data_IF_375175259561
#
_entry.id   IF_375175259561
#
_cell.length_a   1.000
_cell.length_b   1.000
_cell.length_c   1.000
_cell.angle_alpha   90.00
_cell.angle_beta   90.00
_cell.angle_gamma   90.00
#
_symmetry.space_group_name_H-M   'P 1'
#
loop_
_entity.id
_entity.type
_entity.pdbx_description
1 polymer ?
#
# COMPACT_ATOMS: atom_id res chain seq x y z
N UNK A 1 20.19 -0.58 -7.11
CA UNK A 1 18.81 -0.71 -5.66
C UNK A 1 18.24 -1.95 -6.23
N UNK A 2 18.14 -2.50 -5.29
CA UNK A 2 17.61 -4.10 -4.90
C UNK A 2 16.12 -3.69 -3.88
N UNK A 3 15.32 -3.50 -4.91
CA UNK A 3 13.92 -3.60 -4.28
C UNK A 3 12.90 -4.66 -3.30
N UNK A 4 12.04 -5.11 -2.87
CA UNK A 4 11.45 -5.95 -2.58
C UNK A 4 9.87 -5.35 -2.26
N UNK A 5 8.91 -5.61 -2.96
CA UNK A 5 7.13 -5.84 -2.53
C UNK A 5 7.42 -6.70 -1.70
N UNK A 6 7.06 -6.58 -0.38
CA UNK A 6 6.27 -7.35 0.24
C UNK A 6 4.99 -8.13 -0.11
N UNK A 7 4.05 -9.01 0.03
CA UNK A 7 2.48 -8.69 -0.13
C UNK A 7 2.04 -9.93 0.57
N UNK A 8 1.28 -9.23 1.43
CA UNK A 8 0.59 -10.62 2.54
C UNK A 8 -0.65 -10.15 2.81
N UNK A 9 -1.67 -11.06 3.41
CA UNK A 9 -3.09 -11.19 4.03
C UNK A 9 -3.24 -10.81 5.34
N UNK A 10 -3.54 -9.59 5.51
CA UNK A 10 -3.28 -8.88 7.12
C UNK A 10 -5.12 -9.62 7.37
N UNK A 11 -4.64 -9.74 8.57
CA UNK A 11 -6.24 -9.89 9.45
C UNK A 11 -7.12 -8.84 10.19
N UNK A 12 -7.71 -8.52 9.89
CA UNK A 12 -8.27 -7.18 10.55
C UNK A 12 -7.95 -7.27 12.19
N UNK A 13 -7.71 -6.47 12.57
CA UNK A 13 -7.23 -6.36 13.84
C UNK A 13 -6.30 -7.38 14.67
N UNK A 14 -6.00 -8.36 14.28
CA UNK A 14 -4.67 -9.38 14.63
C UNK A 14 -3.06 -8.77 14.18
N UNK A 15 -3.11 -7.39 14.65
CA UNK A 15 -1.85 -7.12 14.66
C UNK A 15 -0.39 -7.85 15.09
N UNK A 16 -0.48 -8.53 16.30
CA UNK A 16 0.85 -9.12 16.74
C UNK A 16 0.91 -10.23 15.55
N UNK A 17 -0.43 -11.16 15.65
CA UNK A 17 0.02 -12.39 14.74
C UNK A 17 0.55 -11.80 13.12
N UNK A 18 -0.11 -11.00 12.32
CA UNK A 18 0.43 -9.82 11.34
C UNK A 18 1.51 -9.75 11.15
N UNK A 19 2.11 -8.97 12.35
CA UNK A 19 3.63 -8.83 12.55
C UNK A 19 4.25 -9.78 12.64
N UNK A 20 4.26 -11.25 13.04
CA UNK A 20 4.97 -12.43 13.58
C UNK A 20 5.09 -13.05 11.91
N UNK A 21 3.60 -12.68 11.40
CA UNK A 21 3.53 -13.70 9.87
C UNK A 21 4.73 -13.14 8.98
N UNK A 22 4.81 -11.58 8.74
CA UNK A 22 5.52 -10.75 8.24
C UNK A 22 6.66 -11.07 8.68
N UNK A 23 7.34 -10.98 9.97
CA UNK A 23 8.64 -10.64 9.99
C UNK A 23 9.17 -12.39 9.58
N UNK A 24 8.50 -13.16 9.63
CA UNK A 24 8.68 -14.54 9.18
C UNK A 24 9.47 -14.84 7.79
N UNK A 25 8.27 -14.24 6.75
CA UNK A 25 8.74 -13.86 5.44
C UNK A 25 9.98 -13.60 5.14
N UNK A 26 10.30 -12.38 5.63
CA UNK A 26 11.58 -11.34 5.68
C UNK A 26 12.85 -11.94 6.26
N UNK A 27 12.88 -13.34 7.16
CA UNK A 27 13.38 -13.59 8.18
C UNK A 27 15.06 -13.88 7.66
N UNK A 28 14.93 -14.78 6.45
CA UNK A 28 15.99 -15.31 5.37
C UNK A 28 16.52 -14.26 4.89
N UNK A 29 16.32 -13.06 5.08
CA UNK A 29 16.96 -11.57 4.31
C UNK A 29 18.37 -11.25 5.13
N UNK A 30 19.11 -10.33 4.22
CA UNK A 30 20.44 -10.63 5.05
C UNK A 30 20.68 -9.02 4.18
N UNK A 31 21.33 -8.31 5.33
CA UNK A 31 22.49 -7.18 4.69
C UNK A 31 22.58 -7.24 3.63
N UNK A 32 22.30 -6.06 2.39
CA UNK A 32 22.20 -6.17 0.76
C UNK A 32 21.67 -7.53 0.26
N UNK A 33 20.90 -7.67 0.56
CA UNK A 33 19.85 -8.85 0.39
C UNK A 33 18.85 -7.30 -0.39
N UNK A 34 18.67 -6.40 0.15
CA UNK A 34 17.49 -5.35 -0.17
C UNK A 34 17.93 -4.29 -0.02
N UNK A 35 17.67 -3.30 -0.76
CA UNK A 35 17.94 -1.99 -0.69
C UNK A 35 16.70 -0.81 -0.05
N UNK A 36 15.73 -1.37 -0.50
CA UNK A 36 14.33 -0.99 -0.10
C UNK A 36 13.02 -2.24 0.18
N UNK A 37 12.92 -2.21 1.01
CA UNK A 37 11.63 -2.95 1.74
C UNK A 37 10.01 -2.08 1.72
N UNK A 38 9.34 -2.61 1.06
CA UNK A 38 8.34 -1.56 0.31
C UNK A 38 6.78 -2.70 1.29
N UNK A 39 6.12 -2.35 2.48
CA UNK A 39 5.21 -2.92 2.74
C UNK A 39 4.04 -2.25 1.80
N UNK A 40 2.44 -3.55 1.94
CA UNK A 40 1.06 -2.38 2.06
C UNK A 40 0.69 -1.89 2.62
N UNK A 41 -0.35 -0.80 2.62
CA UNK A 41 -1.41 -0.03 3.04
C UNK A 41 -2.10 -1.04 4.23
N UNK A 42 -1.90 -0.12 5.60
CA UNK A 42 -2.39 -0.77 6.43
C UNK A 42 -2.05 -2.12 7.05
N UNK A 43 -0.27 -2.30 7.10
CA UNK A 43 -0.09 -3.49 6.64
C UNK A 43 -0.15 -4.51 7.80
N UNK A 44 -0.36 -4.26 8.76
CA UNK A 44 -0.62 -5.06 10.14
C UNK A 44 -1.46 -5.20 10.88
N UNK A 45 -2.87 -3.93 10.31
CA UNK A 45 -4.10 -4.11 10.96
C UNK A 45 -5.21 -4.18 10.58
N UNK A 46 -5.08 -4.96 8.92
CA UNK A 46 -6.47 -5.04 7.97
C UNK A 46 -6.59 -3.79 7.94
N UNK A 47 -7.65 -3.66 7.01
CA UNK A 47 -7.99 -2.24 5.91
C UNK A 47 -9.83 -1.86 6.47
N UNK A 48 -10.23 -2.81 6.30
CA UNK A 48 -12.04 -2.80 6.09
C UNK A 48 -12.44 -2.08 7.78
N UNK A 49 -11.92 -1.03 8.44
CA UNK A 49 -12.68 -0.52 9.49
C UNK A 49 -13.72 0.70 9.04
N UNK A 50 -14.76 0.75 9.66
CA UNK A 50 -16.27 0.87 9.25
C UNK A 50 -16.53 2.66 10.34
N UNK A 51 -15.85 2.65 10.99
CA UNK A 51 -15.75 4.04 12.05
C UNK A 51 -14.53 4.59 12.89
N UNK A 52 -14.78 5.62 13.54
CA UNK A 52 -13.55 5.76 14.55
C UNK A 52 -13.33 5.18 15.89
N UNK A 53 -14.40 4.52 15.59
CA UNK A 53 -14.47 3.42 17.39
C UNK A 53 -14.22 2.11 16.87
N UNK A 54 -14.05 1.79 15.33
CA UNK A 54 -13.66 0.42 15.14
C UNK A 54 -11.98 0.71 15.21
N UNK A 55 -11.99 1.58 14.24
CA UNK A 55 -10.31 1.64 14.40
C UNK A 55 -9.44 1.83 15.78
N UNK A 56 -10.15 2.61 16.32
CA UNK A 56 -9.38 3.25 17.41
C UNK A 56 -8.26 2.68 18.48
N UNK A 57 -8.87 1.04 18.91
CA UNK A 57 -7.72 0.11 19.65
C UNK A 57 -6.32 0.20 18.56
N UNK A 58 -6.54 0.36 17.53
CA UNK A 58 -5.34 0.08 16.18
C UNK A 58 -4.43 0.87 16.33
N UNK A 59 -4.98 2.26 16.36
CA UNK A 59 -4.45 3.66 15.73
C UNK A 59 -2.66 3.59 16.67
N UNK A 60 -1.84 4.10 15.79
CA UNK A 60 -0.34 4.55 16.40
C UNK A 60 -0.27 6.05 16.51
N UNK A 61 0.54 5.82 17.48
CA UNK A 61 1.20 7.21 17.79
C UNK A 61 2.11 7.02 16.93
N UNK A 62 3.11 7.87 15.88
CA UNK A 62 4.36 8.18 15.38
C UNK A 62 5.80 7.89 16.01
N UNK A 63 6.52 7.04 15.85
CA UNK A 63 7.53 6.70 16.54
C UNK A 63 7.52 5.89 17.36
N UNK A 64 6.15 5.41 18.13
CA UNK A 64 5.94 4.61 19.21
C UNK A 64 5.03 3.69 19.39
N UNK A 65 4.10 3.36 17.77
CA UNK A 65 3.31 2.22 17.29
C UNK A 65 4.27 1.12 16.92
N UNK A 66 3.26 0.14 17.40
CA UNK A 66 4.06 -1.41 16.50
C UNK A 66 4.97 -1.11 15.22
N UNK A 67 4.58 -0.76 14.46
CA UNK A 67 4.62 -0.49 13.03
C UNK A 67 5.84 0.88 12.73
N UNK A 68 5.91 1.23 13.57
CA UNK A 68 6.75 2.10 13.24
C UNK A 68 8.39 1.11 14.00
N UNK A 69 8.06 0.87 15.31
CA UNK A 69 9.41 -0.09 15.64
C UNK A 69 9.12 -1.11 14.58
N UNK A 70 8.59 -2.36 13.86
CA UNK A 70 9.28 -3.09 13.48
C UNK A 70 9.85 -2.43 12.13
N UNK A 71 9.11 -1.25 11.65
CA UNK A 71 9.99 -0.61 10.29
C UNK A 71 11.69 -0.20 10.90
N UNK A 72 11.92 0.43 12.04
CA UNK A 72 13.24 0.81 12.55
C UNK A 72 13.63 -0.82 12.62
N UNK A 73 13.41 -1.51 13.67
CA UNK A 73 13.55 -3.10 13.31
C UNK A 73 14.57 -3.80 12.36
N UNK A 74 13.66 -3.74 11.29
CA UNK A 74 13.90 -4.55 9.92
C UNK A 74 14.85 -3.65 9.26
N UNK A 75 14.88 -1.76 9.42
CA UNK A 75 15.40 -0.97 8.57
C UNK A 75 17.51 -1.36 9.26
N UNK A 76 17.33 -1.46 10.41
CA UNK A 76 19.44 -1.68 11.05
C UNK A 76 18.78 -2.96 10.48
N UNK A 77 18.03 -4.43 10.49
CA UNK A 77 18.47 -5.18 10.64
C UNK A 77 18.88 -5.51 9.11
N UNK A 78 18.65 -5.24 8.25
CA UNK A 78 18.78 -5.19 6.98
C UNK A 78 19.81 -4.31 6.00
N UNK A 79 19.88 -3.55 6.93
CA UNK A 79 21.03 -2.31 6.46
C UNK A 79 20.21 -1.58 5.14
N UNK A 80 18.93 -1.37 5.24
CA UNK A 80 17.87 -1.27 4.03
C UNK A 80 17.12 0.31 4.46
N UNK A 81 16.03 0.71 3.17
CA UNK A 81 14.89 1.71 3.74
C UNK A 81 13.74 0.51 3.70
N UNK A 82 13.07 0.96 4.92
CA UNK A 82 11.37 0.27 4.94
C UNK A 82 10.49 1.16 5.11
N UNK A 83 9.63 0.82 4.22
CA UNK A 83 8.39 1.61 4.11
C UNK A 83 7.06 0.86 4.60
N UNK A 84 6.14 1.09 5.90
CA UNK A 84 5.14 0.10 6.14
C UNK A 84 3.73 1.31 6.25
N UNK A 85 2.77 0.83 5.73
CA UNK A 85 1.76 2.00 5.82
C UNK A 85 0.71 1.02 7.09
N UNK A 86 0.32 2.15 8.01
CA UNK A 86 -0.19 1.81 9.69
C UNK A 86 -1.39 2.91 9.43
N UNK A 87 -2.54 2.92 10.69
CA UNK A 87 -3.35 3.69 10.84
C UNK A 87 -2.73 4.39 11.88
N UNK A 88 -2.45 6.53 11.29
CA UNK A 88 -1.84 6.77 12.53
C UNK A 88 -2.55 6.91 13.74
N UNK A 89 -2.76 7.97 14.90
CA UNK A 89 -3.21 9.07 15.69
C UNK A 89 -2.61 10.29 15.97
N UNK A 90 -2.33 11.43 15.60
CA UNK A 90 -2.01 12.60 16.22
C UNK A 90 -3.46 13.49 17.13
N UNK A 91 -2.27 14.20 17.84
CA UNK A 91 -2.53 14.98 18.70
C UNK A 91 -2.28 16.54 18.27
N UNK A 92 -3.54 17.55 17.93
CA UNK A 92 -3.17 18.55 17.37
C UNK A 92 -3.59 19.54 18.57
N UNK A 93 -3.08 20.65 18.85
CA UNK A 93 -3.53 21.54 19.23
C UNK A 93 -3.92 22.64 18.64
N UNK A 94 -4.62 22.92 18.35
CA UNK A 94 -5.65 24.57 18.11
C UNK A 94 -6.48 25.33 18.79
N UNK A 95 -5.94 26.35 19.10
CA UNK A 95 -6.64 27.63 19.96
C UNK A 95 -7.02 27.16 21.25
N UNK A 96 -6.06 26.19 21.89
CA UNK A 96 -6.10 25.73 22.55
C UNK A 96 -6.97 24.35 22.80
N UNK A 97 -7.39 23.57 22.04
CA UNK A 97 -7.94 22.50 21.56
C UNK A 97 -7.00 21.44 21.65
N UNK A 98 -7.32 20.70 22.14
CA UNK A 98 -6.32 19.12 21.99
C UNK A 98 -7.76 18.50 21.03
N UNK A 99 -7.55 18.21 20.18
CA UNK A 99 -7.85 17.06 19.11
C UNK A 99 -7.21 15.85 18.58
N UNK A 100 -7.74 14.75 18.94
CA UNK A 100 -6.96 13.44 18.26
C UNK A 100 -7.49 13.27 16.59
N UNK A 101 -6.67 13.21 15.74
CA UNK A 101 -6.47 12.97 14.54
C UNK A 101 -6.14 11.95 13.96
N UNK A 102 -7.05 11.37 13.15
CA UNK A 102 -6.68 9.85 12.68
C UNK A 102 -6.44 10.01 10.81
N UNK A 103 -5.35 8.91 10.51
CA UNK A 103 -4.57 9.32 9.42
C UNK A 103 -4.33 7.37 9.10
N UNK A 104 -4.80 7.48 7.56
CA UNK A 104 -4.13 6.27 7.13
C UNK A 104 -2.79 6.71 6.30
N UNK A 105 -2.09 6.18 7.45
CA UNK A 105 -0.47 7.01 6.76
C UNK A 105 0.26 5.75 6.53
N UNK A 106 2.30 6.20 5.84
CA UNK A 106 2.95 5.15 5.64
C UNK A 106 4.42 5.88 6.35
N UNK A 107 5.54 5.11 7.16
CA UNK A 107 6.11 6.03 7.33
C UNK A 107 7.66 4.86 6.67
N UNK A 108 8.45 5.80 6.25
CA UNK A 108 9.87 5.48 5.53
C UNK A 108 10.99 5.75 5.98
N UNK A 109 11.52 4.68 6.80
CA UNK A 109 12.78 4.55 7.13
C UNK A 109 13.88 4.67 6.92
N UNK A 110 15.14 4.78 7.34
CA UNK A 110 16.62 4.51 6.69
C UNK A 110 17.11 3.24 7.40
N UNK A 111 18.11 2.84 7.08
CA UNK A 111 19.16 1.84 7.50
C UNK A 111 19.88 1.87 8.77
N UNK A 112 19.38 3.28 9.15
CA UNK A 112 19.99 3.71 10.68
C UNK A 112 18.90 3.70 11.34
N UNK A 113 18.03 2.82 11.31
CA UNK A 113 16.75 3.24 11.91
C UNK A 113 15.94 4.90 11.98
N UNK A 114 16.49 5.64 11.29
CA UNK A 114 15.95 7.06 11.57
C UNK A 114 14.58 7.15 10.49
N UNK A 115 13.51 7.54 11.32
CA UNK A 115 11.81 7.83 10.45
C UNK A 115 12.47 9.01 9.43
N UNK A 116 12.89 8.73 8.33
CA UNK A 116 13.10 9.74 7.22
C UNK A 116 11.43 10.84 6.66
N UNK A 117 10.58 10.28 6.98
CA UNK A 117 9.21 10.27 6.37
C UNK A 117 7.81 9.60 7.02
N UNK A 118 6.79 10.72 7.30
CA UNK A 118 5.56 9.92 7.48
C UNK A 118 4.49 10.44 6.61
N UNK A 119 3.94 9.99 5.61
CA UNK A 119 3.16 10.49 5.17
C UNK A 119 1.52 10.15 5.34
N UNK A 120 0.66 10.69 4.95
CA UNK A 120 -0.77 10.58 4.94
C UNK A 120 -1.31 10.46 3.81
N UNK A 121 -1.77 9.11 3.55
CA UNK A 121 -3.00 9.55 2.83
C UNK A 121 -3.62 10.64 1.85
N UNK A 122 -3.56 11.58 0.76
CA UNK A 122 -4.21 12.62 0.44
C UNK A 122 -5.36 12.36 0.03
N UNK A 123 -5.68 11.55 -0.87
CA UNK A 123 -7.31 11.44 -1.20
C UNK A 123 -7.46 9.89 -0.70
N UNK A 124 -8.86 9.99 -0.04
CA UNK A 124 -9.24 8.89 0.71
C UNK A 124 -10.20 7.97 -0.32
N UNK A 125 -10.00 6.51 0.08
CA UNK A 125 -11.36 6.19 -0.37
C UNK A 125 -12.17 5.69 0.56
N UNK A 126 -13.88 5.24 0.21
CA UNK A 126 -15.03 5.22 1.00
C UNK A 126 -14.54 5.01 2.40
N UNK A 127 -13.96 3.54 2.45
CA UNK A 127 -13.34 3.08 3.51
C UNK A 127 -12.62 3.68 4.90
N UNK A 128 -11.55 4.30 4.02
CA UNK A 128 -10.71 5.32 4.74
C UNK A 128 -12.10 6.90 5.47
N UNK A 129 -12.68 7.33 4.94
CA UNK A 129 -13.83 8.73 4.67
C UNK A 129 -14.14 8.21 6.47
N UNK A 130 -14.72 6.91 6.90
CA UNK A 130 -15.30 6.30 7.86
C UNK A 130 -14.81 6.75 8.75
N UNK A 131 -13.76 6.80 9.00
CA UNK A 131 -12.41 7.09 10.48
C UNK A 131 -10.84 7.87 9.83
N UNK A 132 -10.83 8.42 9.10
CA UNK A 132 -9.26 9.37 8.55
C UNK A 132 -9.68 10.46 8.38
N UNK A 133 -8.89 11.40 8.69
CA UNK A 133 -9.09 12.62 7.69
C UNK A 133 -7.77 12.44 6.42
N UNK A 134 -7.84 13.27 5.68
CA UNK A 134 -7.12 13.61 4.43
C UNK A 134 -5.72 14.00 4.62
N UNK A 135 -4.66 14.00 4.32
CA UNK A 135 -3.07 14.42 4.71
C UNK A 135 -3.43 15.69 3.56
N UNK A 136 -2.28 16.46 4.26
CA UNK A 136 -2.12 17.86 3.90
C UNK A 136 -1.80 17.83 2.33
N UNK A 137 -1.16 17.04 1.76
CA UNK A 137 -0.42 17.12 0.21
C UNK A 137 0.14 15.75 0.00
N UNK A 138 0.31 15.61 -1.16
CA UNK A 138 1.36 14.94 -2.05
C UNK A 138 3.10 15.16 -1.33
N UNK A 139 3.92 13.70 -1.50
CA UNK A 139 5.13 14.33 -0.59
C UNK A 139 6.18 13.47 -1.07
N UNK A 140 7.20 14.24 -1.10
CA UNK A 140 9.10 13.44 -2.04
C UNK A 140 9.80 14.45 -1.22
N UNK A 141 10.62 13.23 -1.16
CA UNK A 141 11.78 13.63 -0.26
C UNK A 141 13.27 13.30 -1.05
N UNK A 142 14.38 13.95 -0.90
CA UNK A 142 15.60 13.99 -1.04
C UNK A 142 16.23 12.87 -0.38
N UNK A 143 16.48 11.49 -0.64
CA UNK A 143 17.53 10.97 0.08
C UNK A 143 18.85 10.42 -0.76
N UNK A 144 19.99 10.10 0.07
CA UNK A 144 21.46 9.62 -0.14
C UNK A 144 20.74 8.20 -1.09
N UNK A 145 21.35 8.37 -1.97
CA UNK A 145 21.79 7.01 -2.64
C UNK A 145 20.47 6.56 -3.59
N UNK A 146 19.51 7.12 -3.04
CA UNK A 146 17.80 6.64 -3.73
C UNK A 146 17.07 8.05 -4.39
N UNK A 147 17.89 9.21 -4.36
CA UNK A 147 17.53 10.06 -4.91
C UNK A 147 15.73 10.98 -4.68
N UNK A 148 15.23 11.65 -5.44
CA UNK A 148 13.86 11.84 -4.83
C UNK A 148 12.76 10.88 -4.53
N UNK A 149 12.87 10.13 -3.37
CA UNK A 149 11.57 9.73 -3.10
C UNK A 149 10.28 9.87 -2.86
N UNK A 150 9.25 9.41 -3.70
CA UNK A 150 8.30 10.08 -3.64
C UNK A 150 7.00 8.87 -3.12
N UNK A 151 5.64 9.47 -2.20
CA UNK A 151 4.89 8.85 -1.89
C UNK A 151 4.02 8.37 -1.92
N UNK A 152 2.73 7.45 -2.12
CA UNK A 152 1.73 7.11 -2.18
C UNK A 152 0.95 6.33 -1.90
N UNK A 153 -0.71 6.55 -1.25
CA UNK A 153 -0.93 5.08 -0.95
C UNK A 153 -2.53 4.97 -1.83
N UNK A 154 -3.01 3.66 -2.35
CA UNK A 154 -3.70 3.31 -2.70
C UNK A 154 -4.63 4.17 -3.71
N UNK A 155 -5.71 4.85 -3.26
CA UNK A 155 -6.28 6.10 -4.15
C UNK A 155 -5.95 7.25 -4.36
N UNK A 156 -4.47 7.88 -3.81
CA UNK A 156 -3.48 8.66 -4.08
C UNK A 156 -3.67 8.83 -5.87
N UNK A 157 -3.49 7.12 -6.44
CA UNK A 157 -3.63 7.04 -8.12
C UNK A 157 -4.42 7.48 -8.77
N UNK A 158 -6.03 7.57 -7.95
CA UNK A 158 -7.62 8.08 -8.79
C UNK A 158 -7.62 9.46 -8.42
N UNK A 159 -7.94 9.99 -9.74
CA UNK A 159 -9.15 11.11 -9.48
C UNK A 159 -9.50 11.50 -8.41
N UNK A 160 -9.43 12.51 -7.73
CA UNK A 160 -9.92 13.28 -6.22
C UNK A 160 -11.68 12.84 -6.41
N UNK A 161 -11.60 12.12 -5.03
CA UNK A 161 -13.16 10.89 -5.19
C UNK A 161 -13.56 10.67 -6.55
N UNK A 162 -12.76 10.09 -7.41
CA UNK A 162 -13.65 9.58 -8.36
C UNK A 162 -14.16 10.44 -9.26
N UNK A 163 -14.52 11.83 -8.43
CA UNK A 163 -15.02 12.79 -9.95
C UNK A 163 -14.04 13.92 -10.53
N UNK A 164 -12.82 14.79 -10.18
CA UNK A 164 -12.13 14.99 -11.00
C UNK A 164 -11.62 14.41 -12.50
N UNK A 165 -11.34 15.27 -13.52
CA UNK A 165 -11.05 14.69 -14.75
C UNK A 165 -10.03 13.64 -14.76
N UNK A 166 -10.06 12.39 -15.40
CA UNK A 166 -9.25 10.95 -15.37
C UNK A 166 -8.25 11.57 -16.04
N UNK A 167 -8.03 12.51 -16.39
CA UNK A 167 -7.00 13.15 -17.17
C UNK A 167 -5.81 14.36 -16.28
N UNK A 168 -6.34 14.57 -14.86
CA UNK A 168 -5.80 15.16 -14.40
C UNK A 168 -4.51 14.47 -13.58
N UNK A 169 -4.26 13.15 -13.24
CA UNK A 169 -2.95 12.79 -13.25
C UNK A 169 -2.46 13.05 -11.98
N UNK A 170 -3.10 13.64 -11.10
CA UNK A 170 -2.75 14.71 -9.59
C UNK A 170 -1.57 14.04 -8.86
N UNK A 171 -1.75 12.51 -8.94
CA UNK A 171 -0.88 12.48 -8.16
C UNK A 171 0.79 11.91 -8.76
N UNK A 172 0.63 11.48 -10.49
CA UNK A 172 1.86 11.38 -11.03
C UNK A 172 2.25 12.69 -11.94
N UNK A 173 1.73 13.81 -12.31
CA UNK A 173 2.24 15.27 -12.14
C UNK A 173 2.25 15.98 -11.26
N UNK A 174 2.07 15.91 -9.82
CA UNK A 174 2.88 16.12 -8.85
C UNK A 174 4.34 15.50 -8.90
N UNK A 175 4.42 14.08 -8.95
CA UNK A 175 5.63 13.37 -8.59
C UNK A 175 6.87 13.70 -9.84
N UNK A 176 6.25 14.02 -11.10
CA UNK A 176 6.75 14.52 -12.17
C UNK A 176 7.46 15.66 -11.66
N UNK A 177 6.29 16.76 -11.32
CA UNK A 177 6.91 18.12 -11.02
C UNK A 177 8.22 18.14 -10.00
N UNK A 178 8.05 17.29 -8.84
CA UNK A 178 9.05 17.44 -8.04
C UNK A 178 10.48 16.37 -8.78
N UNK A 179 10.32 15.79 -10.00
CA UNK A 179 11.23 14.92 -10.57
C UNK A 179 11.30 13.50 -9.47
N UNK A 180 10.44 13.29 -9.05
CA UNK A 180 10.44 12.16 -8.20
C UNK A 180 11.43 10.50 -8.84
N UNK A 181 12.15 10.01 -8.74
CA UNK A 181 12.76 8.88 -9.74
C UNK A 181 12.52 7.86 -9.17
N UNK A 182 12.00 7.91 -7.91
CA UNK A 182 11.29 6.38 -6.87
C UNK A 182 10.23 6.46 -6.52
N UNK A 183 9.34 6.12 -7.05
CA UNK A 183 7.70 6.09 -6.59
C UNK A 183 7.19 5.15 -5.50
N UNK A 184 7.23 5.06 -4.29
CA UNK A 184 6.87 3.83 -3.88
C UNK A 184 5.64 4.08 -2.83
N UNK A 185 4.51 2.65 -3.57
CA UNK A 185 3.23 3.09 -2.90
C UNK A 185 2.98 2.03 -2.32
N UNK A 186 2.07 1.96 -1.42
CA UNK A 186 1.70 0.94 -0.25
C UNK A 186 0.06 0.87 -0.60
N UNK A 187 -0.42 -0.13 -0.88
CA UNK A 187 -1.94 -0.48 -1.67
C UNK A 187 -2.22 -1.27 -0.96
N UNK A 188 -3.59 -1.46 -0.72
CA UNK A 188 -4.75 -1.74 -0.35
C UNK A 188 -5.90 -2.11 -1.47
N UNK A 189 -5.30 -1.81 -2.46
CA UNK A 189 -6.34 -2.49 -3.70
C UNK A 189 -6.96 -3.63 -4.04
N UNK A 190 -8.80 -3.63 -4.52
CA UNK A 190 -9.55 -4.30 -4.48
C UNK A 190 -9.06 -4.88 -5.95
N UNK A 191 -9.29 -6.25 -5.99
CA UNK A 191 -9.51 -6.70 -7.41
C UNK A 191 -10.82 -6.69 -8.11
N UNK A 192 -10.83 -6.17 -9.44
CA UNK A 192 -11.98 -5.80 -10.22
C UNK A 192 -13.20 -6.36 -10.37
N UNK A 193 -13.97 -5.73 -10.66
CA UNK A 193 -15.35 -6.45 -10.69
C UNK A 193 -15.26 -7.90 -11.69
N UNK A 194 -14.92 -8.00 -12.76
CA UNK A 194 -14.71 -9.36 -13.42
C UNK A 194 -13.78 -10.10 -12.51
N UNK A 195 -12.84 -9.58 -11.15
CA UNK A 195 -11.88 -10.69 -10.66
C UNK A 195 -13.00 -11.38 -9.74
N UNK A 196 -13.90 -10.69 -8.85
CA UNK A 196 -14.97 -10.79 -8.10
C UNK A 196 -15.77 -11.72 -8.74
N UNK A 197 -16.39 -11.90 -9.88
CA UNK A 197 -17.61 -12.21 -10.65
C UNK A 197 -16.78 -13.75 -10.77
N UNK A 198 -14.77 -13.78 -11.33
CA UNK A 198 -14.03 -14.99 -11.27
C UNK A 198 -14.58 -16.08 -10.35
N UNK A 199 -13.96 -15.31 -9.47
CA UNK A 199 -13.86 -16.03 -7.84
C UNK A 199 -15.30 -16.40 -7.20
N UNK A 200 -16.17 -15.83 -7.75
CA UNK A 200 -17.63 -16.70 -7.39
C UNK A 200 -17.91 -17.47 -8.18
N UNK A 201 -17.47 -17.86 -9.77
CA UNK A 201 -17.59 -19.06 -10.82
C UNK A 201 -16.98 -19.92 -10.03
N UNK A 202 -15.55 -19.70 -9.45
CA UNK A 202 -14.65 -20.78 -9.07
C UNK A 202 -14.54 -21.35 -7.80
N UNK A 203 -15.44 -20.40 -6.45
CA UNK A 203 -15.74 -20.72 -5.79
C UNK A 203 -17.10 -21.64 -5.82
N UNK A 204 -17.64 -21.60 -6.48
CA UNK A 204 -19.15 -22.50 -6.69
C UNK A 204 -18.51 -23.73 -7.01
N UNK A 205 -18.09 -24.06 -7.99
CA UNK A 205 -17.25 -25.41 -7.89
C UNK A 205 -16.73 -26.20 -7.14
N UNK A 206 -16.00 -26.03 -6.06
CA UNK A 206 -15.83 -26.66 -4.91
C UNK A 206 -16.19 -27.28 -4.16
N UNK A 207 -17.35 -26.82 -4.16
CA UNK A 207 -18.57 -26.99 -2.97
C UNK A 207 -19.43 -28.61 -3.80
N UNK A 208 -18.55 -29.38 -4.53
CA UNK A 208 -19.40 -30.58 -5.07
C UNK A 208 -18.47 -31.52 -4.62
N UNK A 209 -19.10 -32.78 -4.18
CA UNK A 209 -18.65 -33.99 -3.35
C UNK A 209 -17.69 -34.84 -4.42
N UNK A 210 -16.51 -34.84 -3.88
CA UNK A 210 -15.51 -35.68 -4.53
C UNK A 210 -15.61 -36.88 -5.45
N UNK A 211 -15.52 -37.07 -6.25
CA UNK A 211 -15.45 -38.40 -7.58
C UNK A 211 -14.71 -38.18 -8.73
N UNK A 212 -13.65 -37.69 -9.16
CA UNK A 212 -12.88 -37.99 -10.09
C UNK A 212 -11.28 -37.37 -10.14
N UNK A 213 -11.08 -38.15 -10.74
CA UNK A 213 -9.23 -37.80 -10.93
C UNK A 213 -9.03 -36.73 -12.38
N UNK A 214 -8.65 -36.02 -12.40
CA UNK A 214 -7.86 -35.00 -13.58
C UNK A 214 -7.05 -32.98 -13.14
N UNK A 215 -6.61 -33.40 -12.20
CA UNK A 215 -6.47 -32.55 -11.00
C UNK A 215 -5.33 -31.04 -11.91
N UNK A 216 -5.21 -31.25 -13.02
CA UNK A 216 -3.48 -30.60 -12.96
C UNK A 216 -3.93 -29.86 -14.98
N UNK A 217 -5.61 -29.81 -15.24
CA UNK A 217 -5.44 -28.71 -15.94
C UNK A 217 -6.73 -27.95 -15.80
N UNK A 218 -7.31 -27.78 -14.78
CA UNK A 218 -8.17 -26.96 -14.30
C UNK A 218 -7.19 -25.65 -13.45
N UNK A 219 -6.43 -25.54 -12.68
CA UNK A 219 -4.93 -25.15 -12.30
C UNK A 219 -4.68 -24.15 -13.00
N UNK A 220 -4.35 -24.25 -14.40
CA UNK A 220 -3.92 -23.19 -15.35
C UNK A 220 -4.47 -22.47 -15.88
N UNK A 221 -5.87 -22.52 -16.39
CA UNK A 221 -7.25 -21.70 -16.63
C UNK A 221 -7.27 -20.73 -15.91
N UNK A 222 -7.46 -21.36 -14.20
CA UNK A 222 -7.37 -20.21 -13.36
C UNK A 222 -6.72 -19.61 -13.00
N UNK A 223 -5.25 -19.62 -12.82
CA UNK A 223 -4.11 -19.35 -12.81
C UNK A 223 -3.59 -18.13 -14.30
N UNK A 224 -4.03 -18.80 -15.55
CA UNK A 224 -4.56 -17.37 -16.62
C UNK A 224 -5.32 -16.31 -16.42
N UNK A 225 -6.51 -16.83 -16.18
CA UNK A 225 -7.62 -15.80 -15.81
C UNK A 225 -7.37 -15.15 -14.69
N UNK A 226 -6.31 -15.54 -13.43
CA UNK A 226 -6.32 -14.28 -12.43
C UNK A 226 -5.35 -13.65 -12.91
N UNK A 227 -4.12 -13.62 -13.83
CA UNK A 227 -3.10 -13.52 -14.79
C UNK A 227 -3.71 -12.35 -15.71
N UNK A 228 -4.52 -12.77 -16.47
CA UNK A 228 -5.35 -11.67 -17.25
C UNK A 228 -6.07 -10.60 -15.78
N UNK A 229 -6.53 -10.62 -15.13
CA UNK A 229 -7.25 -9.68 -13.95
C UNK A 229 -6.14 -8.97 -13.45
N UNK A 230 -5.15 -9.85 -13.04
CA UNK A 230 -4.22 -8.72 -12.69
C UNK A 230 -3.45 -7.78 -14.01
N UNK A 231 -3.46 -8.32 -14.98
CA UNK A 231 -3.05 -7.24 -16.26
C UNK A 231 -3.60 -6.19 -16.13
N UNK A 232 -5.20 -6.10 -15.76
CA UNK A 232 -6.05 -5.04 -16.02
C UNK A 232 -5.94 -3.96 -15.02
N UNK A 233 -4.83 -4.18 -13.60
CA UNK A 233 -5.04 -3.90 -12.95
C UNK A 233 -3.77 -2.64 -13.04
N UNK A 234 -3.05 -3.36 -13.61
CA UNK A 234 -1.43 -2.95 -13.85
C UNK A 234 -1.06 -2.71 -14.63
N UNK A 235 -2.16 -2.71 -15.53
CA UNK A 235 -2.54 -1.32 -17.13
C UNK A 235 -3.34 -0.19 -16.20
N UNK A 236 -4.04 -0.27 -15.37
CA UNK A 236 -4.94 0.85 -14.68
C UNK A 236 -3.51 1.72 -14.18
N UNK A 237 -2.71 1.19 -13.14
CA UNK A 237 -1.54 1.84 -12.79
C UNK A 237 -0.78 2.36 -12.93
N UNK A 238 -0.65 1.71 -14.82
CA UNK A 238 0.10 2.33 -15.37
C UNK A 238 -0.19 3.23 -16.05
N UNK A 239 -1.75 3.39 -16.99
CA UNK A 239 -2.09 4.61 -17.52
C UNK A 239 -2.60 5.67 -16.37
N UNK A 240 -2.92 5.42 -15.13
CA UNK A 240 -2.28 6.59 -13.66
C UNK A 240 -1.57 7.24 -13.35
N UNK A 241 0.14 6.48 -14.16
CA UNK A 241 1.26 7.27 -14.43
C UNK A 241 1.42 7.79 -16.04
N UNK A 242 0.53 8.20 -16.68
CA UNK A 242 0.62 8.49 -18.07
C UNK A 242 1.47 9.90 -18.24
N UNK A 243 1.70 11.13 -16.97
CA UNK A 243 2.51 12.27 -17.55
C UNK A 243 4.13 11.87 -17.68
N UNK A 244 4.62 10.58 -16.27
CA UNK A 244 5.61 9.92 -16.81
C UNK A 244 6.14 9.56 -18.35
N UNK A 245 5.38 9.07 -19.25
CA UNK A 245 5.93 8.18 -20.58
C UNK A 245 5.50 8.63 -21.50
N UNK A 246 4.33 9.69 -21.44
CA UNK A 246 3.47 10.58 -22.62
C UNK A 246 3.89 12.21 -23.18
N UNK A 247 4.67 12.39 -21.82
CA UNK A 247 5.30 14.03 -21.92
C UNK A 247 6.35 13.95 -22.84
N UNK A 248 6.29 15.38 -23.90
CA UNK A 248 7.28 15.70 -24.95
C UNK A 248 8.17 17.17 -24.43
N UNK A 249 9.02 17.19 -24.16
CA UNK A 249 10.19 16.25 -23.88
C UNK A 249 10.13 15.29 -22.99
N UNK A 250 10.30 13.74 -23.33
CA UNK A 250 10.01 12.81 -22.56
C UNK A 250 10.99 13.11 -21.17
N UNK A 251 11.04 13.16 -20.04
CA UNK A 251 11.18 13.08 -18.48
C UNK A 251 13.24 12.28 -19.13
N UNK A 252 14.09 13.40 -18.80
CA UNK A 252 15.26 13.32 -18.70
C UNK A 252 15.78 12.09 -18.09
N UNK A 253 15.29 11.36 -16.73
CA UNK A 253 15.13 10.72 -16.00
C UNK A 253 14.22 9.65 -15.92
N UNK A 254 15.01 8.44 -15.74
CA UNK A 254 14.23 7.30 -15.31
C UNK A 254 13.24 7.16 -14.04
N UNK A 255 12.16 6.90 -13.76
CA UNK A 255 11.30 7.06 -13.05
C UNK A 255 11.37 5.48 -12.79
N UNK A 256 11.30 5.20 -11.33
CA UNK A 256 10.68 3.78 -10.65
C UNK A 256 9.67 3.69 -10.18
N UNK A 257 8.33 3.22 -10.43
CA UNK A 257 7.43 2.80 -9.89
C UNK A 257 7.50 1.97 -8.85
N UNK A 258 7.13 1.49 -7.74
CA UNK A 258 7.08 0.17 -7.29
C UNK A 258 5.39 0.50 -6.41
N UNK A 259 4.81 -0.67 -6.61
CA UNK A 259 3.87 -1.04 -6.11
C UNK A 259 3.49 -2.33 -4.64
N UNK A 260 3.64 -2.01 -3.63
CA UNK A 260 3.34 -3.18 -3.03
C UNK A 260 1.64 -3.20 -2.50
N UNK A 261 1.28 -4.09 -3.18
CA UNK A 261 -0.73 -4.57 -2.98
C UNK A 261 -0.46 -5.70 -1.53
N UNK A 262 -1.26 -5.70 -0.60
CA UNK A 262 -1.81 -6.71 -0.23
C UNK A 262 -2.59 -8.00 -1.02
N UNK A 263 -2.66 -8.96 -0.59
CA UNK A 263 -3.35 -9.97 -1.22
C UNK A 263 -4.17 -10.41 -0.24
N UNK A 264 -5.31 -11.15 -0.57
CA UNK A 264 -5.89 -11.85 0.47
C UNK A 264 -7.52 -11.67 0.47
N UNK A 265 -8.24 -11.85 0.86
CA UNK A 265 -9.74 -11.58 0.93
C UNK A 265 -10.43 -10.93 2.17
N UNK A 266 -10.38 -9.78 3.21
CA UNK A 266 -11.33 -9.45 4.15
C UNK A 266 -12.48 -9.77 4.41
N UNK A 267 -12.66 -9.98 5.64
CA UNK A 267 -14.21 -10.42 5.92
C UNK A 267 -14.71 -8.89 6.21
N UNK A 268 -15.62 -8.01 5.48
CA UNK A 268 -16.48 -6.95 5.79
C UNK A 268 -17.52 -6.67 5.03
N UNK A 269 -18.39 -6.29 5.18
CA UNK A 269 -19.92 -6.61 4.87
C UNK A 269 -19.64 -4.60 3.83
N UNK A 270 -19.07 -5.13 2.76
CA UNK A 270 -19.44 -3.90 1.79
C UNK A 270 -21.03 -4.60 0.55
N UNK A 271 -22.02 -4.11 1.38
CA UNK A 271 -23.23 -4.29 0.49
C UNK A 271 -23.07 -2.52 -0.71
#
# INVERSE_FOLDING_TARGET
>A
MKIACLQHEPILGEVQRNIDHVTNMVASLKPGDVDVLVLPEMAFTGYGFTSKDHIRPYLEVVEEGPSVKWAKAQAVRLNAHVQVGYPEKRIINEDGQVQEVYYNSLCFVSPEGRLLANYSKHFLYYTDENWAEEGPAFKSIAVEELGQVGFGICMDVNPYQFKAPFTDFEFATFHLSQKSNLVLCSMAWKAGERTKAFKQSVGVMNGGDHGGKDDDLEDEDELESALELQCDTIQYWAVRMNPFYTRNPQPSQEAILVIANRIGVEPGQFA
#
